data_IF_009762005459
#
_entry.id   IF_009762005459
#
_cell.length_a   1.000
_cell.length_b   1.000
_cell.length_c   1.000
_cell.angle_alpha   90.00
_cell.angle_beta   90.00
_cell.angle_gamma   90.00
#
_symmetry.space_group_name_H-M   'P 1'
#
loop_
_entity.id
_entity.type
_entity.pdbx_description
1 polymer ?
#
# COMPACT_ATOMS: atom_id res chain seq x y z
N UNK A 1 16.18 37.88 25.14
CA UNK A 1 16.42 36.64 25.20
C UNK A 1 14.87 35.78 25.51
N UNK A 2 14.16 35.27 24.58
CA UNK A 2 13.06 34.35 25.06
C UNK A 2 11.69 34.04 23.90
N UNK A 3 12.77 33.12 23.12
CA UNK A 3 11.96 32.08 22.59
C UNK A 3 10.42 32.34 21.87
N UNK A 4 10.80 32.28 20.29
CA UNK A 4 9.61 32.24 19.55
C UNK A 4 8.93 30.92 19.70
N UNK A 5 7.92 31.16 19.69
CA UNK A 5 6.90 29.56 20.07
C UNK A 5 6.54 29.41 18.04
N UNK A 6 7.25 28.51 18.09
CA UNK A 6 6.96 28.00 16.47
C UNK A 6 5.62 27.44 16.01
N UNK A 7 4.65 27.48 15.18
CA UNK A 7 3.33 26.88 15.10
C UNK A 7 3.10 25.60 14.81
N UNK A 8 4.67 24.88 15.11
CA UNK A 8 4.84 23.42 14.02
C UNK A 8 5.03 22.78 15.25
N UNK A 9 4.39 22.68 16.74
CA UNK A 9 4.73 22.03 17.64
C UNK A 9 3.49 20.96 17.87
N UNK A 10 2.98 20.13 16.54
CA UNK A 10 1.84 19.71 16.35
C UNK A 10 2.53 17.78 15.65
N UNK A 11 2.53 17.22 16.56
CA UNK A 11 3.26 15.86 15.35
C UNK A 11 1.54 15.46 14.99
N UNK A 12 1.22 15.92 14.03
CA UNK A 12 0.11 14.99 13.68
C UNK A 12 0.16 14.64 11.76
N UNK A 13 0.81 13.16 12.11
CA UNK A 13 0.45 12.23 11.20
C UNK A 13 1.34 11.97 9.89
N UNK A 14 2.03 11.78 9.72
CA UNK A 14 2.39 10.92 8.25
C UNK A 14 2.21 9.27 8.88
N UNK A 15 0.94 8.74 9.22
CA UNK A 15 0.67 7.56 9.06
C UNK A 15 -0.20 7.09 7.46
N UNK A 16 0.44 6.57 7.02
CA UNK A 16 0.11 6.14 5.64
C UNK A 16 -1.43 5.45 5.88
N UNK A 17 -2.88 6.56 5.57
CA UNK A 17 -4.02 6.59 6.15
C UNK A 17 -4.74 5.09 5.96
N UNK A 18 -4.88 4.94 7.26
CA UNK A 18 -5.23 3.22 7.44
C UNK A 18 -6.89 3.48 6.85
N UNK A 19 -6.63 2.53 5.48
CA UNK A 19 -8.09 2.99 4.67
C UNK A 19 -9.13 1.69 5.23
N UNK A 20 -10.04 2.23 5.12
CA UNK A 20 -11.34 1.40 5.55
C UNK A 20 -11.51 0.43 4.43
N UNK A 21 -12.08 -0.80 4.71
CA UNK A 21 -11.73 -2.01 3.92
C UNK A 21 -12.87 -1.63 3.07
N UNK A 22 -12.60 -1.98 1.30
CA UNK A 22 -13.73 -1.35 0.60
C UNK A 22 -14.69 -3.03 0.35
N UNK A 23 -15.66 -2.16 -0.06
CA UNK A 23 -16.61 -2.99 -0.15
C UNK A 23 -16.21 -4.25 -1.37
N UNK A 24 -17.11 -5.73 -1.03
CA UNK A 24 -16.47 -6.48 -2.38
C UNK A 24 -16.56 -6.39 -4.00
N UNK A 25 -16.08 -6.38 -4.82
CA UNK A 25 -16.24 -5.94 -6.03
C UNK A 25 -17.20 -7.05 -6.57
N UNK A 26 -18.96 -5.93 -7.51
CA UNK A 26 -19.17 -7.52 -7.85
C UNK A 26 -19.45 -8.82 -7.41
N UNK A 27 -20.30 -8.75 -6.21
CA UNK A 27 -20.58 -9.51 -4.91
C UNK A 27 -21.44 -10.87 -5.87
N UNK A 28 -22.28 -10.43 -6.95
CA UNK A 28 -23.07 -11.90 -7.35
C UNK A 28 -21.94 -12.80 -8.37
N UNK A 29 -20.83 -11.91 -8.79
CA UNK A 29 -19.76 -12.89 -9.70
C UNK A 29 -19.24 -14.02 -8.73
N UNK A 30 -18.78 -14.24 -7.74
CA UNK A 30 -18.15 -14.61 -6.71
C UNK A 30 -18.63 -15.81 -6.29
N UNK A 31 -18.15 -16.91 -6.63
CA UNK A 31 -18.25 -18.19 -5.66
C UNK A 31 -18.41 -18.00 -4.21
N UNK A 32 -18.99 -18.28 -3.37
CA UNK A 32 -19.20 -18.71 -1.94
C UNK A 32 -18.36 -18.64 -1.07
N UNK A 33 -17.37 -19.29 -1.72
CA UNK A 33 -15.94 -19.60 -0.79
C UNK A 33 -15.26 -18.27 -1.00
N UNK A 34 -14.99 -17.57 -2.48
CA UNK A 34 -14.49 -16.91 -2.40
C UNK A 34 -15.23 -15.47 -1.40
N UNK A 35 -16.18 -15.69 -1.40
CA UNK A 35 -16.50 -14.11 -0.67
C UNK A 35 -16.57 -14.46 1.07
N UNK A 36 -16.45 -15.91 1.03
CA UNK A 36 -15.98 -15.93 2.89
C UNK A 36 -14.42 -15.41 2.92
N UNK A 37 -13.63 -15.75 1.71
CA UNK A 37 -12.32 -15.62 1.79
C UNK A 37 -11.69 -14.18 1.86
N UNK A 38 -12.78 -13.52 0.92
CA UNK A 38 -13.04 -11.67 1.22
C UNK A 38 -13.22 -11.45 2.98
N UNK A 39 -14.38 -11.82 3.13
CA UNK A 39 -14.78 -11.31 4.47
C UNK A 39 -13.46 -11.67 5.45
N UNK A 40 -13.02 -13.13 5.61
CA UNK A 40 -11.92 -13.48 6.27
C UNK A 40 -11.05 -11.86 6.46
N UNK A 41 -10.71 -11.82 5.17
CA UNK A 41 -9.54 -10.68 5.17
C UNK A 41 -10.10 -9.22 5.80
N UNK A 42 -11.13 -9.00 5.08
CA UNK A 42 -11.87 -7.91 5.93
C UNK A 42 -11.87 -7.88 7.35
N UNK A 43 -12.33 -8.48 8.11
CA UNK A 43 -12.86 -8.64 9.51
C UNK A 43 -11.53 -9.30 10.07
N UNK A 44 -10.40 -9.26 9.25
CA UNK A 44 -9.23 -9.61 10.63
C UNK A 44 -8.34 -8.91 10.95
N UNK A 45 -7.61 -8.85 12.52
CA UNK A 45 -7.10 -7.58 12.94
C UNK A 45 -5.95 -6.94 12.37
N UNK A 46 -5.60 -7.80 11.33
CA UNK A 46 -4.58 -7.48 10.54
C UNK A 46 -4.82 -6.74 9.41
N UNK A 47 -6.16 -6.21 8.79
CA UNK A 47 -6.68 -5.55 8.23
C UNK A 47 -7.18 -3.90 8.66
N UNK A 48 -6.64 -3.89 9.81
CA UNK A 48 -6.85 -2.58 10.80
C UNK A 48 -5.47 -1.50 10.16
N UNK A 49 -4.43 -2.01 9.60
CA UNK A 49 -3.58 -1.67 9.52
C UNK A 49 -3.17 -1.84 7.92
N UNK A 50 -3.69 -1.74 6.93
CA UNK A 50 -3.43 -1.85 5.74
C UNK A 50 -3.84 -0.47 5.17
N UNK A 51 -2.93 -0.51 4.46
CA UNK A 51 -2.69 0.55 3.36
C UNK A 51 -3.41 0.33 2.09
N UNK A 52 -3.86 1.11 0.90
CA UNK A 52 -4.34 0.96 -0.32
C UNK A 52 -3.65 -0.23 -1.05
N UNK A 53 -2.29 -0.06 -0.63
CA UNK A 53 -1.66 -1.28 -1.61
C UNK A 53 -1.95 -2.32 -1.20
N UNK A 54 -2.08 -2.63 -0.18
CA UNK A 54 -2.31 -4.02 0.63
C UNK A 54 -3.89 -4.38 0.14
N UNK A 55 -4.61 -3.53 -0.02
CA UNK A 55 -6.03 -3.71 -0.46
C UNK A 55 -5.89 -3.64 -1.56
N UNK A 56 -5.51 -3.07 -2.58
CA UNK A 56 -4.79 -3.63 -4.02
C UNK A 56 -4.53 -4.99 -4.31
N UNK A 57 -3.50 -5.46 -3.45
CA UNK A 57 -3.01 -6.88 -3.89
C UNK A 57 -4.17 -7.81 -3.32
N UNK A 58 -5.06 -7.49 -2.46
CA UNK A 58 -6.59 -8.40 -1.79
C UNK A 58 -7.25 -8.17 -3.21
N UNK A 59 -7.26 -7.39 -3.34
CA UNK A 59 -8.40 -7.08 -4.76
C UNK A 59 -7.90 -8.01 -5.66
N UNK A 60 -6.76 -8.00 -6.43
CA UNK A 60 -5.83 -8.73 -7.48
C UNK A 60 -5.71 -10.20 -7.45
N UNK A 61 -6.04 -10.64 -6.04
CA UNK A 61 -6.17 -11.87 -5.46
C UNK A 61 -7.34 -12.63 -5.60
N UNK A 62 -8.40 -11.84 -5.62
CA UNK A 62 -10.33 -12.07 -6.11
C UNK A 62 -10.27 -13.13 -6.98
N UNK A 63 -9.80 -12.51 -8.29
CA UNK A 63 -9.66 -14.04 -9.78
C UNK A 63 -8.87 -15.10 -9.27
N UNK A 64 -7.73 -15.29 -8.58
CA UNK A 64 -6.96 -16.57 -8.20
C UNK A 64 -7.48 -17.53 -7.41
N UNK A 65 -8.18 -16.56 -6.45
CA UNK A 65 -8.78 -17.22 -4.97
C UNK A 65 -10.17 -17.95 -5.72
N UNK A 66 -10.86 -17.18 -6.66
CA UNK A 66 -12.07 -17.47 -7.16
C UNK A 66 -11.52 -18.66 -8.38
N UNK A 67 -10.34 -19.05 -9.13
CA UNK A 67 -10.01 -19.77 -10.21
C UNK A 67 -10.13 -21.19 -9.34
N UNK A 68 -9.61 -20.43 -7.86
CA UNK A 68 -8.99 -21.97 -7.46
C UNK A 68 -10.45 -22.75 -6.48
N UNK A 69 -10.84 -22.14 -6.13
CA UNK A 69 -11.94 -22.56 -5.96
C UNK A 69 -13.19 -23.14 -7.19
N UNK A 70 -13.11 -22.92 -8.33
CA UNK A 70 -13.59 -23.29 -9.39
C UNK A 70 -12.90 -24.35 -9.87
N UNK A 71 -11.53 -24.84 -9.94
CA UNK A 71 -10.89 -25.62 -10.48
C UNK A 71 -10.83 -26.83 -9.00
N UNK A 72 -10.52 -26.72 -8.17
CA UNK A 72 -11.69 -27.49 -6.71
C UNK A 72 -12.72 -27.99 -7.57
N UNK A 73 -13.95 -27.49 -7.25
CA UNK A 73 -15.27 -27.98 -8.23
C UNK A 73 -14.83 -28.88 -8.95
N UNK A 74 -14.48 -28.96 -10.12
CA UNK A 74 -13.74 -29.31 -11.45
C UNK A 74 -12.70 -30.34 -11.15
N UNK A 75 -12.58 -30.54 -10.40
CA UNK A 75 -11.62 -31.51 -9.64
C UNK A 75 -10.57 -31.18 -10.38
N UNK A 76 -9.73 -30.46 -11.06
CA UNK A 76 -8.98 -30.07 -11.97
C UNK A 76 -7.83 -29.15 -11.03
N UNK A 77 -7.28 -30.60 -10.26
CA UNK A 77 -6.37 -30.28 -9.11
C UNK A 77 -4.74 -30.10 -9.57
N UNK A 78 -4.28 -30.17 -10.92
CA UNK A 78 -3.29 -29.65 -11.28
C UNK A 78 -3.39 -27.92 -11.39
N UNK A 79 -4.34 -27.76 -12.07
CA UNK A 79 -4.41 -26.33 -12.10
C UNK A 79 -4.83 -25.59 -10.53
N UNK A 80 -5.33 -26.05 -9.57
CA UNK A 80 -6.46 -26.12 -8.36
C UNK A 80 -4.56 -25.44 -7.61
N UNK A 81 -3.38 -26.39 -7.63
CA UNK A 81 -2.31 -26.45 -6.76
C UNK A 81 -1.09 -24.87 -7.73
N UNK A 82 -1.45 -25.06 -8.79
CA UNK A 82 -0.71 -23.87 -9.20
C UNK A 82 -1.42 -22.59 -9.08
N UNK A 83 -2.73 -22.06 -8.74
CA UNK A 83 -3.08 -21.24 -8.59
C UNK A 83 -3.03 -21.19 -7.21
N UNK A 84 -3.59 -21.89 -6.24
CA UNK A 84 -2.75 -21.88 -4.90
C UNK A 84 -1.58 -21.59 -4.16
N UNK A 85 -0.16 -22.22 -5.21
CA UNK A 85 1.10 -21.43 -5.33
C UNK A 85 1.37 -20.32 -5.18
N UNK A 86 0.45 -19.56 -6.26
CA UNK A 86 0.61 -18.32 -6.07
C UNK A 86 -0.14 -17.58 -5.17
N UNK A 87 -1.44 -17.80 -5.21
CA UNK A 87 -2.46 -17.20 -3.62
C UNK A 87 -1.09 -17.47 -2.11
N UNK A 88 -0.94 -18.19 -1.99
CA UNK A 88 -0.02 -18.33 -0.57
C UNK A 88 1.04 -17.27 -0.57
N UNK A 89 1.96 -17.20 -1.87
CA UNK A 89 3.38 -16.44 -1.88
C UNK A 89 2.68 -15.11 -1.85
N UNK A 90 1.51 -14.56 -2.78
CA UNK A 90 0.72 -13.70 -2.43
C UNK A 90 0.61 -12.79 -1.01
N UNK A 91 0.15 -13.64 -0.49
CA UNK A 91 -0.78 -13.69 1.10
C UNK A 91 0.80 -13.38 2.08
N UNK A 92 1.43 -14.38 1.83
CA UNK A 92 2.95 -14.10 2.59
C UNK A 92 3.67 -12.70 2.22
N UNK A 93 3.60 -12.27 1.57
CA UNK A 93 3.61 -10.87 1.15
C UNK A 93 3.29 -9.36 2.06
N UNK A 94 1.56 -9.99 2.26
CA UNK A 94 0.89 -9.35 3.33
C UNK A 94 1.29 -8.98 4.46
N UNK A 95 1.99 -10.44 4.97
CA UNK A 95 2.33 -10.49 6.53
C UNK A 95 3.54 -9.70 6.22
N UNK A 96 4.44 -9.92 5.58
CA UNK A 96 5.97 -9.15 5.76
C UNK A 96 6.07 -7.86 5.61
N UNK A 97 4.66 -7.14 4.43
CA UNK A 97 5.22 -5.59 4.70
C UNK A 97 4.40 -5.16 5.63
N UNK A 98 3.90 -5.57 6.71
CA UNK A 98 3.26 -5.05 8.01
C UNK A 98 4.39 -5.39 8.95
N UNK A 99 5.43 -6.25 8.59
CA UNK A 99 6.31 -6.63 9.56
C UNK A 99 7.53 -5.28 9.29
N UNK A 100 7.78 -5.21 8.16
CA UNK A 100 8.84 -4.34 7.23
C UNK A 100 8.50 -3.10 7.45
N UNK A 101 7.03 -2.60 7.40
CA UNK A 101 6.63 -1.20 7.89
C UNK A 101 6.84 -0.65 9.69
N UNK A 102 6.52 -1.66 10.30
CA UNK A 102 6.79 -1.56 11.59
C UNK A 102 7.89 -1.76 11.83
N UNK A 103 9.01 -1.83 11.52
CA UNK A 103 10.38 -1.87 11.14
C UNK A 103 11.57 -0.94 10.82
N UNK A 104 10.88 -0.39 9.39
CA UNK A 104 11.36 1.01 8.54
C UNK A 104 11.04 2.01 9.10
N UNK A 105 10.25 2.36 10.00
CA UNK A 105 10.37 3.85 10.08
C UNK A 105 10.81 4.90 9.17
N UNK A 106 10.95 4.37 7.99
CA UNK A 106 11.59 5.43 6.72
C UNK A 106 10.62 6.74 6.91
N UNK A 107 11.13 7.98 7.18
CA UNK A 107 10.62 9.25 7.23
C UNK A 107 10.60 9.63 5.92
N UNK A 108 9.71 9.59 4.98
CA UNK A 108 9.89 10.33 2.97
C UNK A 108 9.85 11.78 3.98
N UNK A 109 10.66 12.29 3.42
CA UNK A 109 10.51 13.91 4.12
C UNK A 109 9.91 14.27 2.46
N UNK A 110 8.71 15.19 2.53
CA UNK A 110 8.52 15.39 0.94
C UNK A 110 9.39 16.63 0.39
N UNK A 111 9.76 16.71 -1.07
CA UNK A 111 10.68 16.92 -1.81
C UNK A 111 10.40 18.75 -1.25
N UNK A 112 11.73 19.20 -0.53
CA UNK A 112 11.53 20.86 0.13
C UNK A 112 11.32 21.30 -1.76
N UNK A 113 10.24 22.18 -2.21
CA UNK A 113 10.14 22.90 -3.25
C UNK A 113 11.33 23.71 -3.62
N UNK A 114 12.43 23.34 -4.53
CA UNK A 114 13.84 24.43 -4.69
C UNK A 114 13.21 25.68 -4.13
N UNK A 115 13.96 26.45 -3.59
CA UNK A 115 14.28 27.80 -3.16
C UNK A 115 14.17 28.58 -4.56
N UNK A 116 14.00 29.46 -5.47
CA UNK A 116 14.57 29.82 -6.32
C UNK A 116 15.68 30.27 -6.03
N UNK A 117 16.62 29.76 -7.17
CA UNK A 117 18.10 29.79 -6.67
C UNK A 117 18.28 31.37 -7.47
N UNK A 118 18.78 32.35 -6.55
CA UNK A 118 19.21 33.28 -6.78
C UNK A 118 19.77 33.29 -8.55
N UNK A 119 19.13 33.90 -9.80
CA UNK A 119 19.85 34.54 -10.79
C UNK A 119 21.29 35.04 -10.81
N UNK A 120 22.26 33.76 -10.81
CA UNK A 120 23.76 34.36 -10.90
C UNK A 120 23.98 34.41 -12.31
N UNK A 121 23.29 34.89 -12.84
CA UNK A 121 23.35 35.30 -14.50
C UNK A 121 23.85 36.71 -14.37
N UNK A 122 23.48 37.24 -13.14
CA UNK A 122 23.81 39.10 -13.33
C UNK A 122 25.58 38.99 -12.25
N UNK A 123 25.60 37.81 -11.84
CA UNK A 123 27.16 37.67 -11.00
C UNK A 123 28.28 37.29 -12.19
N UNK A 124 27.83 36.45 -13.25
CA UNK A 124 28.74 36.41 -14.45
C UNK A 124 29.12 37.41 -15.20
N UNK A 125 28.04 38.71 -15.47
CA UNK A 125 28.76 39.88 -16.06
C UNK A 125 29.67 40.45 -15.53
N UNK A 126 30.12 40.72 -14.19
CA UNK A 126 31.30 41.30 -13.22
C UNK A 126 32.69 40.65 -13.30
N UNK A 127 32.51 39.71 -13.57
CA UNK A 127 33.34 38.79 -13.39
C UNK A 127 34.37 38.19 -14.51
N UNK A 128 33.49 38.43 -15.86
CA UNK A 128 33.59 38.32 -17.01
C UNK A 128 33.66 39.42 -17.87
N UNK A 129 34.03 40.64 -17.69
CA UNK A 129 33.75 41.78 -18.32
C UNK A 129 34.98 41.54 -19.64
N UNK A 130 34.11 41.91 -21.02
CA UNK A 130 34.50 42.14 -22.48
C UNK A 130 35.89 41.58 -22.47
#
# INVERSE_FOLDING_TARGET
MGRYTSPLDKPEDIQGTTTNAPTLPTPNKWLAATARWWDTWVSSPQAAVFAGTDWQRLLMLLPLVDGYNRAVHKLDYMLADRLLTQIVRSESLLGATHVDRLRGRIKVQPEETPEPQPDLSALARDFFGD
#
